data_IF_723121624021
#
_entry.id   IF_723121624021
#
_cell.length_a   1.000
_cell.length_b   1.000
_cell.length_c   1.000
_cell.angle_alpha   90.00
_cell.angle_beta   90.00
_cell.angle_gamma   90.00
#
_symmetry.space_group_name_H-M   'P 1'
#
loop_
_entity.id
_entity.type
_entity.pdbx_description
1 polymer ?
#
# COMPACT_ATOMS: atom_id res chain seq x y z
N UNK A 1 5.85 18.04 20.94
CA UNK A 1 5.54 16.80 20.81
C UNK A 1 4.87 16.60 19.49
N UNK A 2 5.67 15.64 19.28
CA UNK A 2 5.08 14.64 17.72
C UNK A 2 3.92 14.07 18.07
N UNK A 3 2.81 13.71 17.53
CA UNK A 3 1.57 13.01 17.96
C UNK A 3 1.78 11.70 17.41
N UNK A 4 1.67 10.73 18.31
CA UNK A 4 1.73 9.00 18.13
C UNK A 4 1.24 9.02 16.55
N UNK A 5 2.04 7.98 15.88
CA UNK A 5 2.28 7.81 15.08
C UNK A 5 0.66 6.52 14.95
N UNK A 6 -0.51 7.24 13.95
CA UNK A 6 -1.71 6.09 13.79
C UNK A 6 -1.07 5.21 13.56
N UNK A 7 -1.45 3.50 14.48
CA UNK A 7 -1.25 2.44 14.19
C UNK A 7 -2.73 1.53 14.40
N UNK A 8 -2.55 0.77 13.16
CA UNK A 8 -3.46 -0.16 13.25
C UNK A 8 -2.65 -1.59 13.08
N UNK A 9 -2.73 -2.57 13.65
CA UNK A 9 -2.86 -3.79 13.86
C UNK A 9 -4.09 -5.15 13.44
N UNK A 10 -3.74 -5.50 12.29
CA UNK A 10 -5.06 -6.55 11.97
C UNK A 10 -4.37 -7.78 12.24
N UNK A 11 -5.18 -8.86 12.61
CA UNK A 11 -4.74 -10.28 12.95
C UNK A 11 -6.11 -10.76 11.94
N UNK A 12 -5.44 -11.51 10.75
CA UNK A 12 -6.88 -12.20 10.03
C UNK A 12 -6.16 -13.87 10.90
N UNK A 13 -7.55 -14.74 11.15
CA UNK A 13 -7.29 -15.74 11.87
C UNK A 13 -8.41 -16.94 11.07
N UNK A 14 -7.89 -17.92 11.13
CA UNK A 14 -8.94 -19.47 10.90
C UNK A 14 -8.36 -20.74 11.77
N UNK A 15 -9.34 -21.03 11.43
CA UNK A 15 -9.04 -22.75 12.12
C UNK A 15 -9.40 -23.95 11.00
N UNK A 16 -10.73 -24.06 10.84
CA UNK A 16 -10.68 -24.94 9.46
C UNK A 16 -11.05 -24.28 8.46
N UNK A 17 -10.31 -24.04 7.14
CA UNK A 17 -11.16 -23.80 5.93
C UNK A 17 -11.39 -24.95 4.82
N UNK A 18 -11.11 -26.16 5.77
CA UNK A 18 -11.25 -27.21 4.46
C UNK A 18 -10.46 -27.62 3.11
N UNK A 19 -10.04 -26.51 2.78
CA UNK A 19 -8.90 -26.65 1.89
C UNK A 19 -7.68 -25.27 2.10
N UNK A 20 -6.43 -25.23 1.60
CA UNK A 20 -5.69 -23.90 1.58
C UNK A 20 -5.78 -23.05 0.72
N UNK A 21 -5.71 -22.15 1.06
CA UNK A 21 -6.09 -21.05 0.97
C UNK A 21 -4.87 -19.87 0.64
N UNK A 22 -5.06 -18.70 -0.36
CA UNK A 22 -4.06 -17.08 -0.10
C UNK A 22 -4.45 -16.32 -0.09
N UNK A 23 -4.70 -15.24 1.25
CA UNK A 23 -5.45 -14.29 1.35
C UNK A 23 -4.46 -13.14 0.58
N UNK A 24 -4.67 -12.18 -0.20
CA UNK A 24 -4.12 -10.88 -0.82
C UNK A 24 -4.82 -10.04 -0.26
N UNK A 25 -4.15 -9.50 0.50
CA UNK A 25 -4.21 -7.39 0.86
C UNK A 25 -3.73 -6.55 -0.23
N UNK A 26 -4.49 -5.54 -0.70
CA UNK A 26 -4.16 -4.85 -1.28
C UNK A 26 -5.14 -3.39 -1.04
N UNK A 27 -4.52 -2.02 -1.44
CA UNK A 27 -4.85 -0.27 -1.16
C UNK A 27 -5.89 -0.37 -1.74
N UNK A 28 -6.75 -0.14 -1.97
CA UNK A 28 -7.94 0.90 -2.76
C UNK A 28 -7.77 1.95 -3.05
N UNK A 29 -7.28 2.53 -4.34
CA UNK A 29 -6.82 3.79 -5.04
C UNK A 29 -7.63 4.76 -4.64
N UNK A 30 -7.91 5.57 -4.08
CA UNK A 30 -8.81 6.87 -3.92
C UNK A 30 -7.90 7.67 -4.30
N UNK A 31 -7.39 7.87 -5.71
CA UNK A 31 -6.21 9.32 -6.26
C UNK A 31 -7.55 9.55 -7.53
N UNK A 32 -8.06 10.82 -6.83
CA UNK A 32 -8.91 11.63 -7.46
C UNK A 32 -7.70 12.34 -8.16
N UNK A 33 -7.22 12.77 -9.27
CA UNK A 33 -6.04 12.75 -10.11
C UNK A 33 -5.77 12.31 -11.47
N UNK A 34 -5.16 13.60 -12.26
CA UNK A 34 -5.05 13.54 -13.47
C UNK A 34 -4.00 12.78 -14.67
N UNK A 35 -3.60 11.51 -13.75
CA UNK A 35 -3.28 10.02 -14.36
C UNK A 35 -3.82 9.05 -14.06
N UNK A 36 -3.59 8.34 -15.83
CA UNK A 36 -4.23 7.21 -15.72
C UNK A 36 -3.55 5.70 -15.54
N UNK A 37 -2.59 6.15 -14.81
CA UNK A 37 -1.13 5.27 -14.97
C UNK A 37 -0.53 5.13 -12.77
N UNK A 38 -2.13 5.32 -11.78
CA UNK A 38 -1.37 5.19 -11.00
C UNK A 38 -2.24 3.55 -10.15
N UNK A 39 -1.40 2.51 -10.03
CA UNK A 39 -1.24 1.67 -9.61
C UNK A 39 -0.87 1.46 -8.05
N UNK A 40 -2.61 0.44 -7.85
CA UNK A 40 -2.06 -0.24 -6.26
C UNK A 40 -0.80 -1.35 -6.76
N UNK A 41 -0.26 -1.37 -5.34
CA UNK A 41 0.07 -2.62 -4.53
C UNK A 41 -0.25 -3.33 -3.90
N UNK A 42 0.26 -4.72 -4.03
CA UNK A 42 -0.10 -5.56 -2.99
C UNK A 42 0.52 -5.76 -1.99
N UNK A 43 -0.03 -5.17 -0.93
CA UNK A 43 0.39 -5.04 0.46
C UNK A 43 1.59 -5.83 1.33
N UNK A 44 0.05 -7.05 1.26
CA UNK A 44 0.53 -8.09 2.31
C UNK A 44 -0.07 -9.67 1.50
N UNK A 45 0.50 -10.93 1.31
CA UNK A 45 0.18 -12.47 0.97
C UNK A 45 0.50 -13.32 1.92
N UNK A 46 -0.56 -13.77 2.20
CA UNK A 46 -0.71 -14.57 3.48
C UNK A 46 -1.16 -16.05 3.09
N UNK A 47 -0.62 -17.19 3.87
CA UNK A 47 -1.53 -18.71 3.54
C UNK A 47 -1.94 -18.68 4.51
N UNK A 48 -3.22 -19.80 4.24
CA UNK A 48 -3.71 -20.19 5.67
C UNK A 48 -4.13 -21.52 5.13
N UNK A 49 -3.69 -22.74 6.05
CA UNK A 49 -3.95 -24.13 5.76
C UNK A 49 -5.23 -24.58 5.58
N UNK A 50 -5.06 -25.66 5.53
CA UNK A 50 -6.53 -26.50 5.10
C UNK A 50 -7.42 -27.00 6.90
N UNK A 51 -6.80 -26.78 7.65
CA UNK A 51 -7.11 -27.31 9.06
C UNK A 51 -6.14 -27.40 10.05
N UNK A 52 -6.42 -26.29 11.65
CA UNK A 52 -5.63 -25.84 12.38
C UNK A 52 -5.63 -24.59 12.69
N UNK A 53 -5.81 -23.79 14.05
CA UNK A 53 -5.53 -22.67 13.70
C UNK A 53 -4.12 -21.64 13.31
N UNK A 54 -4.28 -21.14 12.36
CA UNK A 54 -3.61 -20.18 11.73
C UNK A 54 -3.88 -18.46 12.24
N UNK A 55 -2.91 -17.83 11.75
CA UNK A 55 -2.80 -16.65 12.04
C UNK A 55 -1.87 -15.99 11.05
N UNK A 56 -2.07 -14.77 10.58
CA UNK A 56 -1.67 -13.53 10.07
C UNK A 56 -1.84 -12.15 9.96
N UNK A 57 -0.95 -11.67 10.54
CA UNK A 57 -0.55 -10.37 11.42
C UNK A 57 -0.51 -9.50 9.97
N UNK A 58 -0.80 -8.05 10.17
CA UNK A 58 -0.71 -6.81 9.52
C UNK A 58 -0.87 -5.61 10.11
N UNK A 59 0.10 -4.54 10.13
CA UNK A 59 0.54 -3.36 10.79
C UNK A 59 0.82 -2.17 9.82
N UNK A 60 -0.68 -1.66 10.09
CA UNK A 60 -1.01 0.25 8.88
C UNK A 60 -0.14 1.06 10.06
N UNK A 61 0.75 2.06 9.73
CA UNK A 61 1.39 3.07 10.10
C UNK A 61 0.89 4.27 9.18
N UNK A 62 0.45 5.71 9.57
CA UNK A 62 -0.14 6.51 8.53
C UNK A 62 0.67 7.50 8.07
N UNK A 63 2.23 7.41 8.72
CA UNK A 63 3.20 7.67 8.33
C UNK A 63 3.42 7.59 6.69
N UNK A 64 3.00 8.35 5.74
CA UNK A 64 3.37 8.52 4.14
C UNK A 64 4.86 8.75 4.74
N UNK A 65 5.56 8.42 3.15
CA UNK A 65 6.82 9.47 2.35
C UNK A 65 6.45 8.97 0.99
N UNK A 66 6.91 9.65 0.21
CA UNK A 66 7.48 9.55 -1.02
C UNK A 66 8.68 8.46 -0.88
N UNK A 67 8.95 7.91 -2.16
CA UNK A 67 10.24 7.65 -2.69
C UNK A 67 10.31 7.08 -4.05
N UNK A 68 11.54 7.47 -4.73
CA UNK A 68 11.75 6.95 -6.00
C UNK A 68 11.66 5.65 -6.25
N UNK A 69 11.02 4.93 -6.78
CA UNK A 69 11.03 3.26 -6.58
C UNK A 69 11.58 2.85 -7.74
N UNK A 70 12.51 1.29 -7.79
CA UNK A 70 13.02 0.81 -8.39
C UNK A 70 12.03 -0.63 -9.01
N UNK A 71 11.94 -0.16 -9.75
CA UNK A 71 10.75 -1.64 -10.55
C UNK A 71 11.28 -2.88 -11.84
N UNK A 72 11.06 -3.84 -10.79
CA UNK A 72 11.84 -5.59 -11.61
C UNK A 72 10.65 -6.58 -11.76
N UNK A 73 10.35 -6.83 -12.77
CA UNK A 73 9.53 -7.79 -13.31
C UNK A 73 8.42 -7.23 -12.84
N UNK A 74 7.82 -6.46 -12.80
CA UNK A 74 6.18 -5.50 -12.24
C UNK A 74 6.12 -5.43 -10.40
N UNK A 75 7.01 -5.92 -10.21
CA UNK A 75 7.47 -5.31 -8.38
C UNK A 75 8.21 -4.03 -8.12
N UNK A 76 7.84 -3.58 -7.23
CA UNK A 76 8.79 -2.67 -6.44
C UNK A 76 10.29 -3.16 -5.48
N UNK A 77 10.84 -3.34 -6.17
CA UNK A 77 11.93 -3.82 -5.23
C UNK A 77 13.25 -3.05 -4.26
N UNK A 78 12.91 -2.00 -4.57
CA UNK A 78 13.69 -1.38 -3.53
C UNK A 78 13.18 0.58 -3.82
N UNK A 79 13.55 1.42 -2.75
CA UNK A 79 13.64 2.84 -2.73
C UNK A 79 15.03 3.19 -3.07
N UNK A 80 14.99 4.32 -4.26
CA UNK A 80 17.14 4.67 -4.03
C UNK A 80 16.96 6.01 -3.18
N UNK A 81 15.83 6.62 -2.57
CA UNK A 81 15.77 7.86 -1.69
C UNK A 81 14.15 7.86 -1.34
N UNK A 82 14.57 8.50 -0.18
CA UNK A 82 12.73 8.95 0.49
C UNK A 82 12.50 9.77 1.28
N UNK A 83 11.49 10.13 0.80
CA UNK A 83 11.17 11.78 2.03
C UNK A 83 9.86 11.35 3.13
N UNK A 84 9.50 11.46 4.59
CA UNK A 84 8.59 11.87 5.19
C UNK A 84 7.28 12.66 4.46
N UNK A 85 6.43 12.58 3.87
CA UNK A 85 5.39 13.70 3.71
C UNK A 85 4.01 13.43 4.45
N UNK A 86 3.17 14.54 4.67
CA UNK A 86 2.15 14.79 5.27
C UNK A 86 1.12 15.00 4.76
N UNK A 87 -0.33 14.92 4.50
CA UNK A 87 -1.40 15.71 3.32
C UNK A 87 -0.94 17.12 3.50
N UNK A 88 -1.41 17.72 2.59
CA UNK A 88 -1.43 19.31 2.51
C UNK A 88 0.50 19.95 2.29
N UNK A 89 1.01 18.56 2.41
CA UNK A 89 2.53 18.78 1.90
C UNK A 89 2.81 18.50 0.40
N UNK A 90 4.11 19.29 0.01
CA UNK A 90 4.53 18.98 -1.39
C UNK A 90 6.09 19.00 -1.18
N UNK A 91 6.95 17.64 -1.99
CA UNK A 91 8.08 17.70 -2.28
C UNK A 91 8.67 17.78 -3.50
N UNK A 92 10.19 18.30 -4.11
CA UNK A 92 10.36 18.04 -5.19
C UNK A 92 11.55 17.12 -5.25
N UNK A 93 11.40 15.72 -6.26
CA UNK A 93 12.45 14.73 -6.55
C UNK A 93 13.72 15.88 -7.55
N UNK A 94 15.14 15.87 -7.07
CA UNK A 94 16.03 16.30 -7.82
C UNK A 94 17.15 15.03 -8.19
N UNK A 95 18.06 15.19 -8.69
CA UNK A 95 19.12 14.12 -9.61
C UNK A 95 20.56 15.60 -10.11
N UNK A 96 21.41 14.92 -9.07
CA UNK A 96 22.56 15.32 -9.04
C UNK A 96 23.90 14.51 -8.83
N UNK A 97 24.25 14.69 -10.05
CA UNK A 97 25.49 13.65 -10.12
C UNK A 97 25.39 12.46 -9.53
N UNK A 98 24.57 11.82 -10.44
CA UNK A 98 23.79 10.82 -10.70
C UNK A 98 23.18 10.19 -8.80
N UNK A 99 22.74 11.10 -8.14
CA UNK A 99 22.13 11.02 -6.47
C UNK A 99 20.80 11.90 -6.51
N UNK A 100 19.94 10.65 -6.43
CA UNK A 100 18.76 11.63 -6.15
C UNK A 100 17.80 11.92 -4.89
N UNK A 101 17.36 13.18 -4.77
CA UNK A 101 17.00 13.85 -3.46
C UNK A 101 15.52 14.40 -3.36
N UNK A 102 15.08 14.43 -2.60
CA UNK A 102 13.58 14.87 -2.29
C UNK A 102 13.68 15.83 -1.40
N UNK A 103 13.20 16.74 -1.76
CA UNK A 103 13.48 18.45 -1.16
C UNK A 103 12.94 18.19 0.53
N UNK A 104 13.32 19.06 1.11
CA UNK A 104 12.41 19.26 2.18
C UNK A 104 10.73 19.48 2.07
N UNK A 105 9.95 18.72 2.85
CA UNK A 105 8.57 19.34 2.47
C UNK A 105 8.33 20.61 2.52
N UNK A 106 7.61 21.15 1.69
CA UNK A 106 6.91 22.50 2.55
C UNK A 106 5.35 22.46 2.31
N UNK A 107 4.90 23.69 2.67
CA UNK A 107 3.48 23.88 2.11
C UNK A 107 2.86 23.56 0.69
N UNK A 108 1.91 22.74 0.77
CA UNK A 108 1.00 22.39 -1.08
C UNK A 108 -0.43 22.71 -0.69
N UNK A 109 -0.96 21.83 -1.67
CA UNK A 109 -1.90 21.76 -1.98
C UNK A 109 -3.21 21.39 -0.91
N UNK A 110 -4.20 21.95 0.28
CA UNK A 110 -4.77 21.14 0.91
C UNK A 110 -5.63 20.28 0.45
N UNK A 111 -5.58 19.12 1.09
CA UNK A 111 -6.40 17.65 0.62
C UNK A 111 -5.68 16.75 0.63
N UNK A 112 -4.21 16.83 -0.48
CA UNK A 112 -3.32 16.19 -1.32
C UNK A 112 -2.33 16.34 -0.65
N UNK A 113 -1.10 15.15 -1.16
CA UNK A 113 0.42 15.14 -0.86
C UNK A 113 1.01 15.54 -2.31
N UNK A 114 1.72 15.90 -2.75
CA UNK A 114 2.24 16.14 -3.97
C UNK A 114 3.59 15.77 -4.46
N UNK A 115 4.31 15.42 -5.05
CA UNK A 115 5.90 15.14 -5.33
C UNK A 115 6.03 15.58 -6.78
N UNK A 116 7.01 16.64 -7.04
CA UNK A 116 7.58 17.34 -8.57
C UNK A 116 8.91 16.03 -8.84
N UNK A 117 8.25 15.68 -10.59
CA UNK A 117 10.14 15.18 -10.88
C UNK A 117 10.75 16.67 -11.24
N UNK A 118 11.78 16.45 -11.03
CA UNK A 118 12.72 17.59 -11.39
C UNK A 118 14.52 17.53 -11.60
N UNK A 119 14.37 16.25 -12.34
CA UNK A 119 15.68 14.88 -12.22
C UNK A 119 16.05 15.57 -13.93
N UNK A 120 15.15 15.85 -14.87
CA UNK A 120 15.73 16.28 -16.35
C UNK A 120 15.54 14.72 -17.19
N UNK A 121 14.63 14.02 -16.03
CA UNK A 121 14.60 12.54 -16.79
C UNK A 121 13.06 12.32 -16.36
N UNK A 122 12.56 10.60 -17.40
CA UNK A 122 11.13 10.02 -16.71
C UNK A 122 12.00 9.65 -15.35
N UNK A 123 10.90 9.61 -14.56
CA UNK A 123 11.46 8.79 -13.10
C UNK A 123 9.76 7.55 -12.47
N UNK A 124 10.37 7.05 -11.75
CA UNK A 124 9.25 6.07 -10.56
C UNK A 124 8.97 6.53 -9.64
N UNK A 125 7.57 6.90 -9.18
CA UNK A 125 7.34 7.31 -8.17
C UNK A 125 6.64 6.15 -6.99
N UNK A 126 7.13 6.12 -6.21
CA UNK A 126 5.72 5.81 -5.12
C UNK A 126 5.42 6.37 -4.12
N UNK A 127 4.38 6.31 -3.37
CA UNK A 127 3.98 6.68 -2.19
C UNK A 127 3.64 5.01 -1.52
N UNK A 128 4.78 5.04 0.16
CA UNK A 128 4.46 3.97 1.21
C UNK A 128 4.42 4.61 2.21
N UNK A 129 3.97 3.51 2.99
CA UNK A 129 4.78 4.16 4.62
C UNK A 129 5.91 3.32 4.94
N UNK A 130 5.59 4.32 6.42
CA UNK A 130 7.46 4.13 6.95
C UNK A 130 6.67 3.42 8.19
N UNK A 131 6.98 2.32 8.38
CA UNK A 131 6.62 1.71 9.85
C UNK A 131 8.05 2.32 10.73
N UNK A 132 7.93 2.25 11.98
CA UNK A 132 8.85 2.56 13.06
C UNK A 132 10.09 1.60 13.27
N UNK A 133 11.07 1.69 12.36
CA UNK A 133 12.81 1.04 12.41
C UNK A 133 12.46 0.68 10.98
N UNK A 134 11.97 1.35 9.72
CA UNK A 134 12.47 0.27 8.76
C UNK A 134 13.62 1.77 8.27
N UNK A 135 14.13 1.45 7.08
CA UNK A 135 14.44 2.21 6.33
C UNK A 135 14.35 2.97 5.23
N UNK A 136 13.37 1.97 4.24
CA UNK A 136 12.53 2.54 3.36
C UNK A 136 10.92 2.58 3.91
N UNK A 137 10.14 3.62 2.92
CA UNK A 137 8.74 2.91 3.07
C UNK A 137 8.36 1.71 2.61
N UNK A 138 7.41 1.42 2.77
CA UNK A 138 6.57 0.28 1.95
C UNK A 138 5.96 0.65 0.79
N UNK A 139 5.94 0.50 -0.22
CA UNK A 139 5.35 1.16 -0.99
C UNK A 139 3.75 0.62 -1.11
N UNK A 140 2.42 1.41 -1.42
CA UNK A 140 1.37 1.06 -1.23
C UNK A 140 0.39 1.53 -2.52
N UNK A 141 1.47 2.60 -3.41
CA UNK A 141 0.64 3.39 -4.48
C UNK A 141 2.17 3.78 -5.33
N UNK A 142 1.84 3.11 -6.61
CA UNK A 142 3.01 3.35 -7.53
C UNK A 142 2.59 4.34 -9.06
N UNK A 143 3.08 5.30 -9.18
CA UNK A 143 3.00 6.49 -10.56
C UNK A 143 4.53 6.00 -11.57
N UNK A 144 3.97 5.33 -12.53
CA UNK A 144 5.26 5.36 -13.59
C UNK A 144 4.96 6.38 -14.31
N UNK A 145 6.27 6.15 -14.97
CA UNK A 145 6.30 7.38 -16.46
C UNK A 145 5.67 9.23 -15.72
N UNK A 146 6.75 9.69 -14.65
CA UNK A 146 6.42 10.51 -14.15
C UNK A 146 7.94 11.66 -14.66
N UNK A 147 7.27 12.16 -16.31
CA UNK A 147 8.11 12.79 -17.08
C UNK A 147 8.49 14.22 -16.01
N UNK A 148 9.86 14.62 -16.57
CA UNK A 148 10.20 15.67 -16.26
C UNK A 148 9.46 17.48 -15.71
N UNK A 149 9.35 18.04 -14.88
CA UNK A 149 8.44 19.24 -14.45
C UNK A 149 7.14 18.48 -14.10
N UNK A 150 6.85 17.09 -14.23
CA UNK A 150 5.60 16.63 -14.18
C UNK A 150 4.87 16.25 -12.45
N UNK A 151 3.40 16.39 -11.70
CA UNK A 151 3.60 16.05 -10.40
C UNK A 151 3.09 15.34 -10.22
N UNK A 152 3.19 14.63 -9.52
CA UNK A 152 2.20 13.09 -8.60
C UNK A 152 1.66 13.95 -7.75
N UNK A 153 0.22 13.44 -7.87
CA UNK A 153 -1.03 14.04 -6.49
C UNK A 153 -1.51 12.74 -6.33
N UNK A 154 -1.55 12.76 -4.91
CA UNK A 154 -2.27 11.55 -4.57
C UNK A 154 -3.62 12.08 -2.91
N UNK A 155 -4.51 11.14 -3.02
CA UNK A 155 -5.29 11.69 -2.27
C UNK A 155 -4.68 10.07 -1.50
N UNK A 156 -4.74 9.95 0.00
CA UNK A 156 -4.89 8.60 0.97
C UNK A 156 -5.90 8.38 1.69
N UNK A 157 -6.66 7.53 1.27
CA UNK A 157 -7.70 6.97 2.45
C UNK A 157 -7.18 5.46 2.48
N UNK A 158 -7.02 5.39 3.67
CA UNK A 158 -6.55 3.68 3.88
C UNK A 158 -7.71 2.82 3.78
N UNK A 159 -8.19 2.30 2.79
CA UNK A 159 -9.31 1.77 2.41
C UNK A 159 -8.64 0.30 2.18
N UNK A 160 -8.33 -0.40 3.05
CA UNK A 160 -8.00 -2.28 2.29
C UNK A 160 -8.77 -2.85 1.77
N UNK A 161 -8.59 -3.83 1.16
CA UNK A 161 -9.31 -4.77 0.25
C UNK A 161 -8.51 -6.33 0.44
N UNK A 162 -9.26 -7.71 0.64
CA UNK A 162 -8.84 -8.31 1.12
C UNK A 162 -9.31 -9.57 0.01
N UNK A 163 -8.52 -10.34 -1.29
CA UNK A 163 -9.27 -11.29 -2.16
C UNK A 163 -8.33 -12.51 -1.52
N UNK A 164 -9.12 -13.52 -2.37
CA UNK A 164 -8.47 -14.98 -2.39
C UNK A 164 -7.91 -15.19 -3.54
N UNK A 165 -6.51 -15.36 -3.56
CA UNK A 165 -5.29 -15.56 -5.09
C UNK A 165 -4.71 -15.88 -4.24
N UNK A 166 -3.62 -16.24 -5.04
CA UNK A 166 -2.31 -16.70 -5.39
C UNK A 166 -1.62 -16.53 -5.97
N UNK A 167 -1.87 -15.52 -7.41
CA UNK A 167 -1.57 -15.23 -8.78
C UNK A 167 -0.74 -13.99 -7.93
N UNK A 168 -0.25 -13.44 -7.32
CA UNK A 168 0.30 -11.99 -6.78
C UNK A 168 1.30 -12.26 -5.68
N UNK A 169 2.66 -11.49 -5.24
CA UNK A 169 3.44 -11.72 -4.31
C UNK A 169 3.15 -10.33 -3.93
N UNK A 170 3.92 -10.16 -2.88
CA UNK A 170 4.32 -8.53 -1.81
C UNK A 170 4.94 -7.85 -2.30
N UNK A 171 4.60 -6.48 -3.13
CA UNK A 171 5.12 -5.50 -3.63
C UNK A 171 4.62 -5.26 -5.04
N UNK A 172 3.82 -6.56 -5.69
CA UNK A 172 3.42 -6.73 -7.02
C UNK A 172 2.59 -5.60 -7.33
N UNK A 173 2.68 -4.98 -8.78
CA UNK A 173 1.50 -3.34 -9.32
C UNK A 173 0.86 -4.45 -9.67
N UNK A 174 -0.54 -3.96 -8.85
CA UNK A 174 -1.94 -4.17 -9.61
C UNK A 174 -1.97 -3.39 -10.50
N UNK A 175 -1.66 -3.77 -12.04
CA UNK A 175 -2.07 -2.82 -13.37
C UNK A 175 -3.19 -3.31 -13.92
N UNK A 176 -3.89 -4.08 -13.44
CA UNK A 176 -5.54 -4.46 -13.76
C UNK A 176 -6.34 -4.95 -12.69
N UNK A 177 -7.72 -5.25 -12.84
CA UNK A 177 -8.49 -5.61 -11.73
C UNK A 177 -8.16 -7.43 -11.49
N UNK A 178 -8.09 -7.29 -10.43
CA UNK A 178 -8.23 -8.76 -9.82
C UNK A 178 -9.11 -9.59 -10.34
N UNK A 179 -8.19 -11.07 -10.33
CA UNK A 179 -9.54 -11.77 -11.38
C UNK A 179 -10.53 -11.96 -10.21
N UNK A 180 -10.24 -12.27 -9.32
CA UNK A 180 -11.15 -12.58 -7.65
C UNK A 180 -11.91 -11.40 -7.07
N UNK A 181 -13.60 -11.47 -7.28
CA UNK A 181 -13.61 -9.97 -5.97
C UNK A 181 -13.02 -10.23 -4.93
N UNK A 182 -13.34 -8.87 -4.33
CA UNK A 182 -12.77 -8.81 -2.76
C UNK A 182 -14.03 -9.17 -1.92
N UNK A 183 -13.05 -10.21 -0.94
CA UNK A 183 -14.26 -10.56 -0.39
C UNK A 183 -14.42 -9.82 1.13
N UNK A 184 -13.72 -8.62 1.22
CA UNK A 184 -13.63 -7.84 2.55
C UNK A 184 -12.99 -6.47 2.20
N UNK A 185 -13.46 -5.31 2.54
CA UNK A 185 -13.20 -4.06 2.68
C UNK A 185 -13.27 -3.41 3.69
N UNK A 186 -12.39 -2.65 3.95
CA UNK A 186 -12.59 -1.87 5.36
C UNK A 186 -11.66 -0.58 5.25
N UNK A 187 -12.04 0.49 5.81
CA UNK A 187 -11.06 1.71 5.99
C UNK A 187 -10.65 1.84 7.20
N UNK A 188 -10.17 1.99 7.51
CA UNK A 188 -8.54 1.54 8.88
C UNK A 188 -8.94 2.64 9.78
N UNK A 189 -9.00 3.70 9.32
CA UNK A 189 -9.29 5.07 9.77
C UNK A 189 -10.37 5.02 11.38
N UNK A 190 -11.47 4.41 11.00
CA UNK A 190 -12.41 4.14 11.73
C UNK A 190 -12.10 2.74 13.03
N UNK A 191 -11.48 2.05 12.51
CA UNK A 191 -10.72 0.68 13.58
C UNK A 191 -10.02 1.25 14.86
N UNK A 192 -10.08 0.25 15.78
CA UNK A 192 -9.47 -0.13 16.84
C UNK A 192 -8.00 -0.19 16.80
N UNK A 193 -7.01 0.49 17.83
CA UNK A 193 -5.83 0.02 17.63
C UNK A 193 -5.57 -1.70 17.18
N UNK A 194 -5.84 -2.22 17.63
CA UNK A 194 -5.95 -4.19 17.10
C UNK A 194 -7.14 -4.27 17.24
N UNK A 195 -7.53 -5.12 15.94
CA UNK A 195 -8.73 -5.80 15.81
C UNK A 195 -8.12 -7.17 15.44
N UNK A 196 -9.33 -8.26 15.41
CA UNK A 196 -9.09 -9.54 15.09
C UNK A 196 -10.54 -9.93 13.97
N UNK A 197 -9.80 -10.57 12.99
CA UNK A 197 -10.94 -10.84 11.36
C UNK A 197 -10.61 -12.26 11.43
N UNK A 198 -11.95 -12.98 11.42
CA UNK A 198 -12.52 -14.56 11.76
C UNK A 198 -12.35 -14.28 9.63
N UNK A 199 -11.29 -15.20 9.19
CA UNK A 199 -11.79 -16.14 7.68
C UNK A 199 -12.34 -17.53 7.78
N UNK A 200 -13.05 -17.18 7.38
CA UNK A 200 -14.06 -18.57 7.10
C UNK A 200 -14.63 -18.82 6.13
N UNK A 201 -14.85 -20.29 5.68
CA UNK A 201 -15.13 -20.98 4.60
C UNK A 201 -16.11 -21.87 4.15
N UNK A 202 -17.27 -21.62 3.72
CA UNK A 202 -18.89 -21.97 3.08
C UNK A 202 -18.81 -23.26 2.96
N UNK A 203 -18.42 -24.46 3.45
CA UNK A 203 -18.36 -25.65 3.04
C UNK A 203 -19.04 -26.54 1.43
N UNK A 204 -20.56 -25.62 1.61
CA UNK A 204 -21.54 -26.09 0.55
C UNK A 204 -21.22 -25.37 -0.78
N UNK A 205 -21.09 -23.99 -0.98
CA UNK A 205 -20.85 -22.99 -2.01
C UNK A 205 -19.16 -22.38 -2.00
N UNK A 206 -18.43 -23.06 -1.49
CA UNK A 206 -16.65 -22.26 -1.18
C UNK A 206 -16.19 -21.25 -1.08
N UNK A 207 -17.50 -20.70 -0.57
CA UNK A 207 -17.60 -19.18 -0.40
C UNK A 207 -16.58 -18.80 0.30
N UNK A 208 -15.64 -17.52 0.41
CA UNK A 208 -14.81 -17.38 1.67
C UNK A 208 -15.60 -16.29 2.25
N UNK A 209 -15.76 -15.98 3.81
CA UNK A 209 -15.79 -14.69 4.21
C UNK A 209 -14.65 -14.12 5.52
N UNK A 210 -14.92 -12.79 5.24
CA UNK A 210 -14.35 -12.83 6.77
C UNK A 210 -14.85 -11.47 7.74
N UNK A 211 -14.97 -11.47 8.65
CA UNK A 211 -16.10 -11.42 9.57
C UNK A 211 -14.83 -10.52 10.86
N UNK A 212 -15.52 -9.67 11.82
CA UNK A 212 -14.78 -9.10 12.95
C UNK A 212 -15.21 -10.21 14.05
N UNK A 213 -14.22 -10.62 14.13
CA UNK A 213 -14.13 -11.81 15.35
C UNK A 213 -14.73 -11.10 16.64
#
# INVERSE_FOLDING_TARGET
MSPRPFVRNLTFQSNDLGKEVTIMLAWSPNVDGLYEDVFPIVWKVSKFGKSGPYRATATYTAQLAFSRAQVESGKVISAATSVNINNNEKTTLTEANDVYHFSTPEAGTSGILQAQNHTGSIQEIAVGFVNKGDFMPTPVLYFSDVGDGSRVTAKFTPVLRAYITSDYEETSILRGQVDTPAIWSQDLTGLAQNTTWNLSRDASSGRYTITHA
#
